data_IF_770001067527
#
_entry.id   IF_770001067527
#
_cell.length_a   1.000
_cell.length_b   1.000
_cell.length_c   1.000
_cell.angle_alpha   90.00
_cell.angle_beta   90.00
_cell.angle_gamma   90.00
#
_symmetry.space_group_name_H-M   'P 1'
#
loop_
_entity.id
_entity.type
_entity.pdbx_description
1 polymer ?
#
# COMPACT_ATOMS: atom_id res chain seq x y z
N UNK A 1 8.16 2.27 28.77
CA UNK A 1 9.13 2.30 27.20
C UNK A 1 7.81 2.75 26.64
N UNK A 2 8.06 3.42 25.65
CA UNK A 2 6.56 3.95 25.17
C UNK A 2 6.80 3.36 24.02
N UNK A 3 5.45 2.65 23.29
CA UNK A 3 5.06 1.59 22.52
C UNK A 3 5.37 2.44 21.20
N UNK A 4 6.54 2.04 20.44
CA UNK A 4 7.00 2.01 18.95
C UNK A 4 7.01 1.59 18.14
N UNK A 5 5.91 1.79 17.05
CA UNK A 5 5.33 1.11 15.75
C UNK A 5 6.29 0.43 15.25
N UNK A 6 6.26 -1.04 14.66
CA UNK A 6 7.40 -1.80 14.19
C UNK A 6 7.38 -1.28 12.56
N UNK A 7 6.51 -1.07 12.44
CA UNK A 7 6.63 0.06 10.34
C UNK A 7 7.79 0.89 10.87
N UNK A 8 8.26 1.85 12.01
CA UNK A 8 8.96 2.94 12.13
C UNK A 8 10.37 2.09 12.45
N UNK A 9 10.45 1.63 13.71
CA UNK A 9 11.46 -0.03 14.14
C UNK A 9 12.27 -0.30 13.56
N UNK A 10 11.16 -0.77 12.22
CA UNK A 10 12.21 -1.98 11.09
C UNK A 10 12.48 -1.69 10.22
N UNK A 11 12.28 -0.11 9.71
CA UNK A 11 11.76 0.80 8.63
C UNK A 11 13.60 0.85 7.99
N UNK A 12 13.78 0.01 6.95
CA UNK A 12 15.29 0.16 6.34
C UNK A 12 15.63 1.41 6.18
N UNK A 13 16.83 1.69 6.53
CA UNK A 13 17.78 2.60 7.20
C UNK A 13 18.85 2.73 5.51
N UNK A 14 19.12 2.13 5.48
CA UNK A 14 20.01 1.75 4.12
C UNK A 14 19.32 1.26 2.64
N UNK A 15 19.60 1.53 1.51
CA UNK A 15 19.13 0.71 0.08
C UNK A 15 19.59 -0.66 0.60
N UNK A 16 20.61 -1.40 1.06
CA UNK A 16 20.73 -2.77 1.03
C UNK A 16 19.76 -3.59 1.80
N UNK A 17 19.05 -2.52 2.73
CA UNK A 17 18.19 -3.40 3.45
C UNK A 17 16.90 -3.21 3.11
N UNK A 18 16.13 -2.48 1.96
CA UNK A 18 14.98 -2.96 1.37
C UNK A 18 14.82 -4.41 1.06
N UNK A 19 13.49 -3.94 1.03
CA UNK A 19 12.64 -5.32 0.92
C UNK A 19 12.43 -5.44 -0.62
N UNK A 20 12.88 -5.74 -1.72
CA UNK A 20 12.55 -6.36 -2.71
C UNK A 20 12.92 -4.78 -3.98
N UNK A 21 12.58 -4.91 -4.68
CA UNK A 21 12.75 -3.35 -5.83
C UNK A 21 14.83 -3.24 -5.78
N UNK A 22 15.02 -4.68 -6.64
CA UNK A 22 16.65 -4.86 -6.73
C UNK A 22 16.44 -3.71 -8.08
N UNK A 23 16.12 -3.76 -9.16
CA UNK A 23 16.50 -3.14 -10.07
C UNK A 23 16.48 -1.09 -9.62
N UNK A 24 16.05 -0.92 -8.82
CA UNK A 24 15.60 0.79 -8.21
C UNK A 24 16.40 1.03 -7.30
N UNK A 25 16.87 -0.52 -6.22
CA UNK A 25 18.47 0.04 -5.68
C UNK A 25 19.33 0.16 -6.22
N UNK A 26 19.60 -0.80 -7.26
CA UNK A 26 20.77 -0.69 -7.46
C UNK A 26 20.89 0.68 -8.84
N UNK A 27 20.29 1.08 -9.00
CA UNK A 27 19.92 2.18 -10.09
C UNK A 27 20.30 3.66 -9.03
N UNK A 28 20.07 3.62 -7.67
CA UNK A 28 20.08 4.53 -6.90
C UNK A 28 21.41 3.93 -6.69
N UNK A 29 21.77 3.44 -6.00
CA UNK A 29 22.90 3.34 -5.64
C UNK A 29 24.36 3.36 -6.93
N UNK A 30 24.29 3.26 -7.79
CA UNK A 30 24.56 3.82 -8.93
C UNK A 30 24.80 5.28 -8.81
N UNK A 31 23.51 6.35 -9.09
CA UNK A 31 23.57 7.40 -8.47
C UNK A 31 24.32 8.20 -7.07
N UNK A 32 24.08 7.51 -6.27
CA UNK A 32 25.44 7.74 -5.06
C UNK A 32 26.73 7.59 -5.18
N UNK A 33 27.16 6.34 -5.60
CA UNK A 33 28.56 6.49 -6.27
C UNK A 33 28.86 7.17 -7.60
N UNK A 34 28.15 7.93 -8.51
CA UNK A 34 28.68 8.85 -9.54
C UNK A 34 28.92 10.56 -8.76
N UNK A 35 28.47 10.18 -7.24
CA UNK A 35 27.96 11.73 -6.68
C UNK A 35 27.18 12.41 -7.30
N UNK A 36 26.30 11.76 -8.28
CA UNK A 36 25.07 13.08 -9.39
C UNK A 36 24.29 12.51 -8.89
N UNK A 37 22.83 12.77 -8.42
CA UNK A 37 21.58 12.77 -8.67
C UNK A 37 20.29 13.45 -9.17
N UNK A 38 19.78 12.98 -10.14
CA UNK A 38 18.41 13.48 -11.15
C UNK A 38 17.46 14.14 -10.23
N UNK A 39 16.98 15.14 -9.98
CA UNK A 39 15.49 14.70 -9.52
C UNK A 39 14.93 13.29 -9.76
N UNK A 40 14.12 12.49 -8.79
CA UNK A 40 13.54 11.23 -8.74
C UNK A 40 11.89 11.58 -8.61
N UNK A 41 11.68 10.80 -9.55
CA UNK A 41 9.91 10.34 -9.15
C UNK A 41 9.80 8.90 -9.16
N UNK A 42 9.20 8.58 -7.95
CA UNK A 42 8.96 7.42 -7.61
C UNK A 42 7.44 7.13 -7.44
N UNK A 43 7.24 6.16 -8.34
CA UNK A 43 5.56 5.69 -8.62
C UNK A 43 5.17 4.45 -8.17
N UNK A 44 4.34 3.94 -7.70
CA UNK A 44 3.86 2.86 -7.33
C UNK A 44 2.71 2.81 -6.36
N UNK A 45 2.02 1.47 -6.29
CA UNK A 45 0.97 1.53 -5.00
C UNK A 45 1.58 1.68 -3.61
N UNK A 46 0.51 2.07 -2.66
CA UNK A 46 1.17 2.21 -1.51
C UNK A 46 1.89 0.62 -0.57
N UNK A 47 2.96 1.31 0.32
CA UNK A 47 3.42 0.15 0.90
C UNK A 47 4.87 -0.50 0.55
N UNK A 48 5.06 -0.39 -0.38
CA UNK A 48 5.99 -0.57 -1.86
C UNK A 48 7.83 0.15 -1.15
N UNK A 49 7.39 0.53 -0.33
CA UNK A 49 8.65 1.43 0.08
C UNK A 49 9.16 2.51 -0.56
N UNK A 50 8.35 3.19 -1.35
CA UNK A 50 9.08 4.46 -2.03
C UNK A 50 9.38 5.50 -0.86
N UNK A 51 8.87 5.77 -0.03
CA UNK A 51 9.26 6.97 1.22
C UNK A 51 10.15 6.11 1.79
N UNK A 52 11.01 4.84 2.22
CA UNK A 52 11.76 4.33 2.84
C UNK A 52 12.64 4.37 1.69
N UNK A 53 12.66 4.23 0.22
CA UNK A 53 13.82 4.67 -0.59
C UNK A 53 14.67 6.16 -0.69
N UNK A 54 13.66 6.54 -0.53
CA UNK A 54 13.69 8.14 -0.44
C UNK A 54 14.88 8.44 0.68
N UNK A 55 14.33 7.96 2.25
CA UNK A 55 14.91 8.16 3.26
C UNK A 55 16.13 7.74 2.82
N UNK A 56 16.28 6.13 3.09
CA UNK A 56 17.50 5.47 3.04
C UNK A 56 18.56 5.70 1.64
N UNK A 57 18.39 6.62 0.49
CA UNK A 57 19.02 7.38 -0.52
C UNK A 57 19.82 8.68 0.58
N UNK A 58 19.07 8.94 1.05
CA UNK A 58 19.66 10.63 1.62
C UNK A 58 20.28 10.08 2.77
N UNK A 59 20.03 9.07 3.61
CA UNK A 59 21.22 8.33 4.52
C UNK A 59 22.42 8.28 3.87
N UNK A 60 22.38 7.38 2.61
CA UNK A 60 23.65 6.67 1.98
C UNK A 60 24.26 8.26 0.94
N UNK A 61 23.81 9.14 1.18
CA UNK A 61 24.40 10.17 0.87
C UNK A 61 25.19 11.11 1.91
N UNK A 62 24.56 11.42 2.93
CA UNK A 62 24.60 12.36 3.77
C UNK A 62 26.01 11.35 5.09
N UNK A 63 25.43 10.31 4.92
CA UNK A 63 26.42 9.48 5.77
C UNK A 63 25.54 9.21 7.57
N UNK A 64 25.45 10.40 8.20
CA UNK A 64 25.61 11.14 8.98
C UNK A 64 23.54 11.96 9.35
N UNK A 65 23.17 11.16 10.59
CA UNK A 65 22.17 11.79 11.17
C UNK A 65 22.11 12.80 11.38
N UNK A 66 22.54 13.80 11.83
CA UNK A 66 22.57 15.27 11.80
C UNK A 66 22.47 16.19 10.59
N UNK A 67 23.39 15.42 9.64
CA UNK A 67 23.17 16.06 8.03
C UNK A 67 22.07 15.41 7.81
N UNK A 68 21.35 14.78 8.01
CA UNK A 68 20.19 14.20 7.71
C UNK A 68 18.90 15.36 7.71
N UNK A 69 19.44 15.59 8.70
CA UNK A 69 18.00 16.12 9.45
C UNK A 69 18.12 18.12 9.00
N UNK A 70 19.50 18.51 8.48
CA UNK A 70 19.74 19.61 8.43
C UNK A 70 19.22 19.91 6.94
N UNK A 71 19.82 18.68 6.00
CA UNK A 71 19.87 18.24 4.43
C UNK A 71 18.71 17.90 3.70
N UNK A 72 17.47 16.95 5.02
CA UNK A 72 16.85 16.38 4.11
C UNK A 72 15.32 17.18 4.79
N UNK A 73 14.19 17.25 3.64
CA UNK A 73 13.27 17.88 4.29
C UNK A 73 11.75 17.15 3.87
N UNK A 74 11.14 16.42 4.30
CA UNK A 74 9.72 15.70 3.98
C UNK A 74 8.54 16.38 4.44
N UNK A 75 7.94 16.54 3.26
CA UNK A 75 6.75 16.87 3.83
C UNK A 75 5.70 15.82 2.43
N UNK A 76 4.47 15.86 3.35
CA UNK A 76 3.46 14.89 2.74
C UNK A 76 2.22 16.24 1.84
N UNK A 77 2.24 15.93 0.62
CA UNK A 77 1.07 16.66 -0.03
C UNK A 77 -0.12 16.64 0.10
N UNK A 78 -0.63 15.45 0.86
CA UNK A 78 -2.06 15.71 1.00
C UNK A 78 -2.37 16.26 2.14
N UNK A 79 -1.65 16.66 2.80
CA UNK A 79 -1.61 17.43 4.34
C UNK A 79 -1.37 19.15 3.78
N UNK A 80 -0.46 19.39 2.64
CA UNK A 80 -0.44 20.86 2.37
C UNK A 80 -0.57 20.91 0.84
N UNK A 81 -1.53 20.64 0.09
CA UNK A 81 -2.03 20.49 -1.13
C UNK A 81 -1.39 21.91 -1.76
N UNK A 82 -1.22 23.20 -1.02
CA UNK A 82 -1.70 24.42 -1.76
C UNK A 82 -0.33 24.78 -2.20
N UNK A 83 -0.40 25.91 -3.25
CA UNK A 83 0.85 27.06 -3.70
C UNK A 83 1.32 27.47 -2.51
N UNK A 84 0.76 27.46 -1.71
CA UNK A 84 1.03 28.49 -0.36
C UNK A 84 2.70 27.81 -0.06
N UNK A 85 2.52 26.68 0.45
CA UNK A 85 3.86 25.62 1.13
C UNK A 85 4.94 25.33 0.00
N UNK A 86 4.38 25.61 -1.10
CA UNK A 86 5.36 25.55 -2.32
C UNK A 86 6.20 26.49 -2.24
N UNK A 87 5.38 27.62 -2.15
CA UNK A 87 6.29 28.87 -2.44
C UNK A 87 6.96 29.06 -1.14
N UNK A 88 6.60 29.47 0.26
CA UNK A 88 7.09 29.44 1.23
C UNK A 88 8.31 28.12 1.53
N UNK A 89 7.84 27.75 2.27
CA UNK A 89 8.80 26.01 3.09
C UNK A 89 9.58 25.68 2.23
N UNK A 90 8.79 24.95 0.92
CA UNK A 90 9.73 24.35 -0.32
C UNK A 90 11.33 25.35 -0.71
N UNK A 91 10.63 26.42 -1.02
CA UNK A 91 11.63 27.52 -1.66
C UNK A 91 12.85 28.49 -0.44
N UNK A 92 12.17 28.21 0.63
CA UNK A 92 12.94 28.63 1.65
C UNK A 92 13.97 27.76 2.13
N UNK A 93 13.84 26.62 2.32
CA UNK A 93 14.55 25.30 2.10
C UNK A 93 15.35 25.51 1.34
N UNK A 94 15.02 25.38 -0.09
CA UNK A 94 16.28 25.26 -1.23
C UNK A 94 16.73 26.74 -1.41
N UNK A 95 16.54 27.80 -0.58
CA UNK A 95 17.44 29.10 -0.91
C UNK A 95 18.51 28.67 -0.39
N UNK A 96 18.49 28.11 0.86
CA UNK A 96 19.98 27.99 1.90
C UNK A 96 20.76 26.91 0.80
N UNK A 97 21.89 27.02 1.35
CA UNK A 97 23.05 26.55 1.01
C UNK A 97 23.01 25.15 1.89
N UNK A 98 23.34 23.74 0.99
CA UNK A 98 23.62 23.01 1.75
C UNK A 98 24.56 22.83 2.86
N UNK A 99 24.46 21.79 4.13
CA UNK A 99 25.53 22.03 5.71
C UNK A 99 26.31 20.80 5.50
N UNK A 100 27.38 21.13 5.85
CA UNK A 100 28.26 20.18 6.62
C UNK A 100 29.06 19.72 5.10
N UNK A 101 29.26 20.27 3.98
CA UNK A 101 29.71 19.84 2.82
C UNK A 101 29.17 19.00 1.91
N UNK A 102 27.99 18.90 2.26
CA UNK A 102 27.21 17.75 1.06
C UNK A 102 26.85 18.16 -0.15
N UNK A 103 26.74 17.64 -0.97
CA UNK A 103 26.60 18.59 -2.57
C UNK A 103 25.64 19.25 -2.63
N UNK A 104 24.24 18.91 -2.15
CA UNK A 104 22.96 19.60 -2.29
C UNK A 104 21.94 18.86 -1.17
N UNK A 105 21.06 18.83 -1.24
CA UNK A 105 19.84 19.27 0.02
C UNK A 105 18.87 18.23 -1.53
N UNK A 106 18.11 17.35 0.17
CA UNK A 106 17.09 16.75 -0.79
C UNK A 106 15.52 17.22 -0.24
N UNK A 107 14.64 17.44 -1.10
CA UNK A 107 13.44 17.85 -0.70
C UNK A 107 12.34 16.29 -0.95
N UNK A 108 11.87 16.12 -0.04
CA UNK A 108 11.14 15.01 -0.54
C UNK A 108 9.49 14.97 -0.41
N UNK A 109 8.84 14.97 -1.45
CA UNK A 109 7.27 15.50 -1.34
C UNK A 109 6.83 14.07 -1.79
N UNK A 110 6.29 13.26 -0.36
CA UNK A 110 4.86 12.10 -0.75
C UNK A 110 3.97 12.51 -1.01
N UNK A 111 2.95 11.52 -1.40
CA UNK A 111 1.83 11.86 -1.94
C UNK A 111 1.72 13.07 -3.12
N UNK A 112 2.79 13.47 -3.38
CA UNK A 112 3.00 14.36 -4.73
C UNK A 112 2.20 14.49 -5.51
N UNK A 113 0.89 13.22 -5.57
CA UNK A 113 0.05 13.42 -6.89
C UNK A 113 -1.22 14.12 -6.32
N UNK A 114 -1.50 14.66 -4.79
CA UNK A 114 -2.32 14.98 -4.51
C UNK A 114 -2.32 16.85 -4.04
N UNK A 115 -0.80 17.46 -5.21
CA UNK A 115 -0.47 18.14 -5.14
C UNK A 115 -1.47 18.92 -6.83
N UNK A 116 -2.32 20.52 -6.11
CA UNK A 116 -2.74 20.88 -7.19
C UNK A 116 -2.07 21.05 -8.22
N UNK A 117 -2.79 21.49 -9.52
CA UNK A 117 -2.07 21.96 -10.99
C UNK A 117 -1.41 22.90 -10.52
N UNK A 118 -1.63 24.34 -9.75
CA UNK A 118 -0.99 24.98 -9.68
C UNK A 118 0.44 25.19 -8.73
N UNK A 119 0.46 24.34 -7.63
CA UNK A 119 1.22 23.76 -6.89
C UNK A 119 2.50 23.25 -7.92
N UNK A 120 2.02 22.38 -8.58
CA UNK A 120 3.17 21.45 -9.16
C UNK A 120 3.45 22.76 -10.33
N UNK A 121 2.57 23.46 -10.91
CA UNK A 121 3.70 24.42 -12.04
C UNK A 121 4.23 25.44 -11.30
N UNK A 122 4.27 25.75 -9.80
CA UNK A 122 5.00 26.40 -8.88
C UNK A 122 6.19 25.99 -8.47
N UNK A 123 6.20 24.63 -8.58
CA UNK A 123 6.96 23.33 -8.33
C UNK A 123 8.16 23.27 -8.99
N UNK A 124 7.46 22.86 -10.47
CA UNK A 124 8.51 23.06 -11.31
C UNK A 124 9.56 24.26 -11.64
N UNK A 125 8.79 25.38 -11.16
CA UNK A 125 9.80 27.03 -10.95
C UNK A 125 11.12 26.57 -10.34
N UNK A 126 11.03 26.33 -9.01
CA UNK A 126 11.72 26.30 -8.11
C UNK A 126 12.43 24.73 -8.10
N UNK A 127 12.11 23.70 -8.86
CA UNK A 127 13.02 22.61 -9.34
C UNK A 127 14.11 23.16 -10.36
N UNK A 128 14.09 24.16 -11.47
CA UNK A 128 14.44 24.94 -12.20
C UNK A 128 15.50 25.60 -11.25
N UNK A 129 14.97 26.71 -11.09
CA UNK A 129 15.93 27.44 -10.15
C UNK A 129 16.92 27.57 -9.45
N UNK A 130 16.72 26.19 -8.45
CA UNK A 130 17.65 25.46 -7.25
C UNK A 130 18.17 24.26 -7.95
N UNK A 131 18.13 23.67 -9.01
CA UNK A 131 18.79 22.72 -9.29
C UNK A 131 20.05 22.25 -9.14
N UNK A 132 20.91 23.60 -9.28
CA UNK A 132 22.31 23.08 -8.49
C UNK A 132 22.48 23.01 -6.86
N UNK A 133 21.83 22.93 -5.98
CA UNK A 133 21.45 22.94 -4.82
C UNK A 133 20.87 22.21 -3.71
N UNK A 134 19.93 21.66 -4.94
CA UNK A 134 18.70 20.86 -4.42
C UNK A 134 17.94 19.94 -4.96
N UNK A 135 17.77 18.92 -4.70
CA UNK A 135 17.08 17.68 -5.19
C UNK A 135 15.61 17.38 -4.80
N UNK A 136 14.60 16.88 -5.62
CA UNK A 136 13.40 16.53 -5.69
C UNK A 136 13.18 15.05 -5.78
N UNK A 137 12.83 14.70 -4.90
CA UNK A 137 12.23 13.47 -4.76
C UNK A 137 10.47 13.15 -4.13
N UNK A 138 9.99 13.26 -5.54
CA UNK A 138 8.41 12.99 -5.83
C UNK A 138 7.93 12.00 -5.60
N UNK A 139 7.33 11.42 -4.37
CA UNK A 139 6.68 9.96 -4.43
C UNK A 139 4.79 10.13 -4.75
N UNK A 140 4.27 9.04 -5.33
CA UNK A 140 3.11 9.14 -6.00
C UNK A 140 2.66 7.70 -5.99
N UNK A 141 1.51 7.14 -6.09
CA UNK A 141 0.81 6.35 -6.58
C UNK A 141 0.96 6.39 -8.32
N UNK A 142 -0.07 7.70 -8.37
CA UNK A 142 -0.02 7.55 -9.48
C UNK A 142 0.39 8.78 -10.40
N UNK A 143 1.39 8.30 -11.44
CA UNK A 143 2.61 8.94 -12.09
C UNK A 143 1.40 10.06 -13.24
N UNK A 144 0.44 9.29 -13.65
CA UNK A 144 -0.70 10.45 -14.61
C UNK A 144 -1.11 11.24 -13.85
N UNK A 145 -0.95 11.69 -12.50
CA UNK A 145 -1.88 12.74 -11.97
C UNK A 145 -0.24 14.12 -11.95
N UNK A 146 0.81 13.54 -12.36
CA UNK A 146 2.12 14.59 -11.98
C UNK A 146 2.32 15.46 -13.32
N UNK A 147 2.44 16.35 -13.69
CA UNK A 147 2.06 17.31 -14.80
C UNK A 147 3.32 16.77 -15.62
N UNK A 148 3.49 16.60 -16.72
CA UNK A 148 4.54 16.24 -18.17
C UNK A 148 5.58 17.23 -17.57
N UNK A 149 5.62 18.30 -17.43
CA UNK A 149 6.56 18.99 -17.06
C UNK A 149 7.81 18.70 -16.22
N UNK A 150 6.94 17.92 -14.98
CA UNK A 150 7.70 17.97 -14.10
C UNK A 150 8.28 16.35 -14.19
N UNK A 151 7.95 15.91 -14.63
CA UNK A 151 7.91 13.78 -15.39
C UNK A 151 9.04 14.14 -16.04
N UNK A 152 9.04 14.91 -16.92
CA UNK A 152 10.44 14.97 -18.26
C UNK A 152 11.96 16.08 -17.77
N UNK A 153 11.73 16.08 -16.36
CA UNK A 153 12.80 16.81 -15.20
C UNK A 153 13.18 15.67 -14.27
N UNK A 154 12.70 14.73 -13.89
CA UNK A 154 12.97 13.29 -13.16
C UNK A 154 13.05 12.33 -13.64
N UNK A 155 14.24 11.29 -12.84
CA UNK A 155 14.02 9.93 -13.17
C UNK A 155 13.30 9.77 -13.05
N UNK A 156 12.18 8.56 -13.75
CA UNK A 156 11.25 7.95 -13.07
C UNK A 156 11.03 6.50 -12.79
N UNK A 157 10.76 6.22 -11.32
CA UNK A 157 11.11 4.39 -10.82
C UNK A 157 10.08 4.30 -10.96
N UNK A 158 9.28 2.79 -11.09
CA UNK A 158 8.35 2.23 -10.87
C UNK A 158 8.57 1.31 -9.72
N UNK A 159 8.01 1.53 -8.35
CA UNK A 159 7.70 -0.08 -7.27
C UNK A 159 6.81 -0.71 -7.79
N UNK A 160 7.05 -1.94 -7.48
CA UNK A 160 6.13 -2.85 -8.18
C UNK A 160 5.99 -3.19 -6.22
N UNK A 161 4.23 -3.74 -6.70
CA UNK A 161 3.51 -5.17 -5.72
C UNK A 161 4.74 -5.74 -5.04
N UNK A 162 4.62 -6.20 -3.79
CA UNK A 162 5.85 -6.57 -3.27
C UNK A 162 5.29 -8.27 -3.47
N UNK A 163 6.35 -9.44 -3.91
CA UNK A 163 6.16 -10.81 -3.95
C UNK A 163 5.95 -11.29 -2.56
N UNK A 164 4.82 -12.10 -2.28
CA UNK A 164 4.03 -12.86 -1.25
C UNK A 164 5.22 -13.31 -0.27
N UNK A 165 6.24 -13.76 -1.12
CA UNK A 165 7.62 -14.72 -0.34
C UNK A 165 8.26 -13.42 0.13
N UNK A 166 8.53 -12.54 -0.66
CA UNK A 166 9.58 -11.03 0.64
C UNK A 166 8.47 -10.73 1.60
N UNK A 167 7.15 -10.28 1.43
CA UNK A 167 6.74 -10.37 2.38
C UNK A 167 7.07 -11.34 4.00
N UNK A 168 6.54 -12.27 3.78
CA UNK A 168 6.45 -13.27 4.15
C UNK A 168 8.10 -13.05 5.11
N UNK A 169 8.87 -13.10 4.04
CA UNK A 169 10.63 -13.46 4.86
C UNK A 169 10.73 -12.01 5.83
N UNK A 170 10.01 -10.93 5.24
CA UNK A 170 9.87 -9.43 6.02
C UNK A 170 9.10 -9.93 7.69
N UNK A 171 8.36 -10.15 7.70
CA UNK A 171 7.56 -10.77 8.81
C UNK A 171 8.02 -12.00 9.50
N UNK A 172 8.69 -12.84 9.03
CA UNK A 172 9.56 -13.83 9.68
C UNK A 172 10.44 -13.22 10.60
N UNK A 173 11.44 -12.22 10.17
CA UNK A 173 12.38 -11.61 10.56
C UNK A 173 12.18 -10.57 11.22
N UNK A 174 11.23 -9.82 11.96
CA UNK A 174 10.17 -8.83 12.55
C UNK A 174 9.57 -9.81 13.40
N UNK A 175 9.09 -11.14 13.44
CA UNK A 175 8.60 -11.93 14.19
C UNK A 175 9.24 -12.69 15.33
N UNK A 176 10.57 -13.15 14.71
CA UNK A 176 11.85 -13.47 15.52
C UNK A 176 12.59 -12.43 16.56
N UNK A 177 12.15 -10.96 15.90
CA UNK A 177 13.17 -10.37 16.87
C UNK A 177 12.06 -9.65 17.83
N UNK A 178 11.29 -9.94 17.65
CA UNK A 178 10.17 -9.52 19.02
C UNK A 178 9.55 -10.64 20.12
N UNK A 179 10.44 -11.73 19.43
CA UNK A 179 9.81 -12.71 20.59
C UNK A 179 8.19 -13.60 19.69
N UNK A 180 7.73 -13.46 19.06
CA UNK A 180 6.23 -13.61 18.19
C UNK A 180 6.70 -14.68 17.56
N UNK A 181 6.16 -15.33 17.68
CA UNK A 181 5.61 -17.22 17.06
C UNK A 181 4.85 -17.11 15.73
N UNK A 182 4.84 -17.33 14.78
CA UNK A 182 3.94 -16.98 13.59
C UNK A 182 3.54 -18.74 12.93
N UNK A 183 2.32 -18.86 12.85
CA UNK A 183 2.69 -20.42 11.87
C UNK A 183 2.80 -19.71 9.99
N UNK A 184 3.14 -20.92 9.80
CA UNK A 184 3.08 -20.26 8.17
C UNK A 184 1.63 -20.02 7.92
N UNK A 185 0.58 -20.90 8.20
CA UNK A 185 -0.76 -20.21 7.64
C UNK A 185 -1.46 -18.69 8.16
N UNK A 186 -0.75 -18.59 9.49
CA UNK A 186 -0.66 -17.38 9.84
C UNK A 186 0.10 -16.04 9.31
N UNK A 187 1.43 -16.24 8.70
CA UNK A 187 1.59 -15.86 7.67
C UNK A 187 0.93 -15.42 6.49
N UNK A 188 0.14 -16.36 5.63
CA UNK A 188 -0.61 -16.39 4.51
C UNK A 188 -2.04 -15.70 4.92
N UNK A 189 -2.30 -15.74 5.84
CA UNK A 189 -3.37 -14.94 6.41
C UNK A 189 -2.80 -13.46 6.48
N UNK A 190 -1.93 -13.05 7.31
CA UNK A 190 -1.11 -11.66 7.08
C UNK A 190 -1.15 -11.40 5.70
N UNK A 191 -0.68 -11.80 4.58
CA UNK A 191 -0.23 -11.66 3.25
C UNK A 191 -1.42 -11.52 2.35
N UNK A 192 -2.05 -12.23 3.07
CA UNK A 192 -3.83 -11.76 2.32
C UNK A 192 -4.43 -10.90 2.74
N UNK A 193 -4.90 -10.31 4.01
CA UNK A 193 -4.86 -9.14 4.18
C UNK A 193 -4.51 -7.83 3.82
N UNK A 194 -3.07 -7.88 3.82
CA UNK A 194 -2.34 -6.79 3.70
C UNK A 194 -2.14 -6.45 1.94
N UNK A 195 -2.74 -7.34 1.28
CA UNK A 195 -2.88 -7.66 0.14
C UNK A 195 -1.62 -6.50 -0.97
N UNK A 196 -0.49 -7.38 -0.90
CA UNK A 196 0.75 -7.04 -0.86
C UNK A 196 1.44 -5.01 -0.44
N UNK A 197 0.55 -4.71 0.57
CA UNK A 197 1.02 -3.52 1.13
C UNK A 197 2.09 -4.14 2.51
N UNK A 198 3.21 -3.63 2.45
CA UNK A 198 4.22 -4.21 3.18
C UNK A 198 3.87 -3.48 4.52
N UNK A 199 3.69 -1.99 5.02
CA UNK A 199 3.12 -1.64 6.06
C UNK A 199 1.65 -2.00 7.03
N UNK A 200 1.08 -2.29 5.56
CA UNK A 200 -0.27 -3.09 6.03
C UNK A 200 0.02 -4.34 7.25
N UNK A 201 0.74 -4.94 6.63
CA UNK A 201 1.23 -6.48 6.74
C UNK A 201 1.73 -6.40 7.97
N UNK A 202 3.12 -5.72 8.26
CA UNK A 202 3.80 -5.40 9.41
C UNK A 202 2.75 -5.11 10.95
N UNK A 203 1.79 -3.73 10.54
CA UNK A 203 0.72 -3.48 11.65
C UNK A 203 -0.44 -4.39 11.48
N UNK A 204 -0.82 -5.03 10.82
CA UNK A 204 -1.60 -6.37 11.32
C UNK A 204 -0.66 -7.21 11.93
N UNK A 205 0.94 -7.87 11.56
CA UNK A 205 1.13 -8.86 12.83
C UNK A 205 1.80 -7.89 14.20
N UNK A 206 2.10 -6.93 13.78
CA UNK A 206 1.88 -5.92 15.53
C UNK A 206 0.74 -6.10 16.42
N UNK A 207 -0.71 -6.07 15.44
CA UNK A 207 -1.93 -5.43 16.40
C UNK A 207 -2.36 -7.36 16.93
N UNK A 208 -1.78 -7.82 15.94
CA UNK A 208 -2.36 -9.36 16.45
C UNK A 208 -1.44 -9.78 17.99
N UNK A 209 0.02 -9.35 17.62
CA UNK A 209 1.41 -9.83 18.31
C UNK A 209 0.75 -9.03 19.49
N UNK A 210 -0.08 -7.81 19.90
CA UNK A 210 -0.77 -7.45 21.74
C UNK A 210 -1.12 -8.83 21.61
N UNK A 211 -2.39 -9.30 21.64
CA UNK A 211 -3.35 -10.21 21.93
C UNK A 211 -2.86 -11.29 22.02
N UNK A 212 -2.04 -11.59 21.84
CA UNK A 212 -1.40 -13.31 21.49
C UNK A 212 -0.01 -13.40 21.15
N UNK A 213 1.20 -14.12 21.46
CA UNK A 213 2.10 -14.18 20.91
C UNK A 213 2.48 -15.38 20.18
N UNK A 214 1.10 -16.36 20.17
CA UNK A 214 1.22 -17.45 19.08
C UNK A 214 0.54 -17.19 17.76
N UNK A 215 0.76 -17.15 16.75
CA UNK A 215 -0.48 -16.06 16.00
C UNK A 215 -0.64 -17.28 14.35
N UNK A 216 -2.13 -17.90 14.55
CA UNK A 216 -2.26 -18.30 13.67
C UNK A 216 -3.61 -18.03 12.82
N UNK A 217 -3.81 -18.40 11.88
CA UNK A 217 -4.69 -17.42 10.81
C UNK A 217 -5.93 -17.54 11.31
N UNK A 218 -6.57 -17.61 12.23
CA UNK A 218 -8.02 -17.57 12.88
C UNK A 218 -7.87 -16.07 13.55
N UNK A 219 -6.52 -16.34 14.41
CA UNK A 219 -6.89 -14.63 14.98
C UNK A 219 -6.36 -13.66 14.51
N UNK A 220 -5.35 -13.85 12.83
CA UNK A 220 -5.70 -13.23 11.99
C UNK A 220 -6.58 -12.31 11.28
N UNK A 221 -7.47 -13.29 10.72
CA UNK A 221 -8.71 -13.18 10.40
C UNK A 221 -10.07 -12.02 11.18
N UNK A 222 -9.72 -12.97 12.04
CA UNK A 222 -11.13 -12.19 13.21
C UNK A 222 -10.21 -10.40 13.86
N UNK A 223 -8.69 -10.75 14.14
CA UNK A 223 -8.39 -9.27 14.43
C UNK A 223 -8.27 -8.33 12.96
N UNK A 224 -8.65 -8.89 11.52
CA UNK A 224 -8.37 -7.83 10.42
C UNK A 224 -10.15 -7.53 10.18
N UNK A 225 -11.42 -8.36 10.84
CA UNK A 225 -12.61 -8.00 10.47
C UNK A 225 -12.97 -8.63 9.15
N UNK A 226 -12.21 -9.86 8.57
CA UNK A 226 -12.10 -10.22 7.25
C UNK A 226 -13.07 -11.72 7.47
N UNK A 227 -13.49 -12.40 6.16
CA UNK A 227 -13.51 -13.50 6.67
C UNK A 227 -12.73 -14.36 6.22
N UNK A 228 -13.20 -16.12 6.64
CA UNK A 228 -12.21 -17.11 5.88
C UNK A 228 -12.27 -17.13 4.38
N UNK A 229 -11.25 -17.15 3.79
CA UNK A 229 -11.29 -17.40 1.65
C UNK A 229 -12.47 -18.58 2.16
N UNK A 230 -12.18 -19.80 3.35
CA UNK A 230 -12.93 -21.10 2.57
C UNK A 230 -14.25 -20.71 3.06
N UNK A 231 -14.62 -20.02 3.97
CA UNK A 231 -16.14 -19.75 4.23
C UNK A 231 -16.81 -18.89 3.57
N UNK A 232 -16.11 -17.70 2.78
CA UNK A 232 -16.54 -17.16 1.65
C UNK A 232 -16.94 -18.14 0.06
N UNK A 233 -15.76 -18.85 0.06
CA UNK A 233 -15.94 -19.85 -1.22
C UNK A 233 -16.74 -21.13 -0.63
N UNK A 234 -17.37 -21.18 -0.11
CA UNK A 234 -18.46 -22.45 1.15
C UNK A 234 -19.78 -21.58 0.52
N UNK A 235 -19.81 -20.34 0.59
CA UNK A 235 -20.95 -19.57 0.65
C UNK A 235 -21.04 -19.44 -0.96
N UNK A 236 -20.10 -19.22 -1.72
CA UNK A 236 -20.35 -19.10 -3.38
C UNK A 236 -20.72 -20.17 -3.84
N UNK A 237 -20.40 -21.51 -3.66
CA UNK A 237 -20.79 -22.55 -3.94
C UNK A 237 -21.72 -23.48 -3.38
N UNK A 238 -22.46 -22.87 -2.29
CA UNK A 238 -23.74 -23.38 -1.65
C UNK A 238 -25.09 -22.61 -2.55
N UNK A 239 -24.79 -21.20 -3.58
CA UNK A 239 -25.66 -20.32 -3.53
C UNK A 239 -25.72 -21.09 -5.39
N UNK A 240 -24.23 -21.26 -5.78
CA UNK A 240 -24.46 -22.27 -7.19
C UNK A 240 -24.61 -23.41 -7.71
N UNK A 241 -24.77 -23.98 -6.76
CA UNK A 241 -25.13 -25.30 -6.74
C UNK A 241 -27.04 -25.23 -6.14
N UNK A 242 -27.41 -24.25 -5.88
CA UNK A 242 -28.90 -24.19 -6.23
C UNK A 242 -29.34 -24.24 -4.23
N UNK A 243 -28.20 -24.07 -3.29
CA UNK A 243 -28.41 -24.62 -1.96
C UNK A 243 -28.33 -22.80 -1.53
N UNK A 244 -29.71 -21.92 -1.60
CA UNK A 244 -29.92 -20.45 -1.74
C UNK A 244 -29.58 -20.31 0.21
N UNK A 245 -30.29 -21.03 0.90
CA UNK A 245 -30.51 -21.40 2.34
C UNK A 245 -29.58 -21.62 3.20
N UNK A 246 -28.66 -22.01 2.05
CA UNK A 246 -26.98 -22.47 3.09
C UNK A 246 -26.30 -21.00 3.05
N UNK A 247 -26.61 -20.38 1.62
CA UNK A 247 -25.33 -19.70 1.47
C UNK A 247 -26.28 -18.40 2.42
N UNK A 248 -27.64 -18.35 2.40
CA UNK A 248 -28.08 -17.42 3.08
C UNK A 248 -27.69 -17.40 4.95
N UNK A 249 -27.04 -18.69 5.40
CA UNK A 249 -27.07 -18.60 6.41
C UNK A 249 -25.56 -18.30 6.46
N UNK A 250 -24.75 -18.38 5.90
CA UNK A 250 -23.50 -18.27 6.39
C UNK A 250 -22.83 -16.88 5.96
N UNK A 251 -23.63 -16.00 5.33
CA UNK A 251 -23.38 -14.67 4.82
C UNK A 251 -24.31 -14.07 6.62
N UNK A 252 -24.95 -14.43 6.81
CA UNK A 252 -25.73 -14.08 8.61
C UNK A 252 -24.90 -14.44 9.73
N UNK A 253 -23.98 -15.33 9.32
CA UNK A 253 -23.05 -15.64 10.10
C UNK A 253 -21.84 -14.82 10.18
N UNK A 254 -21.15 -14.44 9.06
CA UNK A 254 -20.13 -13.87 8.00
C UNK A 254 -20.72 -12.20 9.00
N UNK A 255 -21.70 -11.70 8.87
CA UNK A 255 -21.70 -10.16 8.99
C UNK A 255 -22.58 -10.31 10.53
N UNK A 256 -22.88 -11.55 11.36
CA UNK A 256 -23.82 -10.91 12.68
C UNK A 256 -22.68 -11.62 13.62
N UNK A 257 -22.00 -13.01 13.17
CA UNK A 257 -21.26 -13.32 14.29
C UNK A 257 -19.59 -13.23 14.28
N UNK A 258 -19.54 -13.04 12.84
CA UNK A 258 -17.98 -12.89 12.27
C UNK A 258 -17.98 -10.83 12.47
N UNK A 259 -18.53 -10.76 12.46
CA UNK A 259 -18.39 -9.20 12.14
C UNK A 259 -17.72 -8.00 10.80
N UNK A 260 -17.80 -9.15 9.86
CA UNK A 260 -17.69 -8.41 8.52
C UNK A 260 -17.96 -7.89 8.21
N UNK A 261 -17.15 -6.51 7.32
CA UNK A 261 -18.43 -5.70 6.73
C UNK A 261 -18.95 -6.26 6.06
N UNK A 262 -19.93 -5.61 4.66
CA UNK A 262 -20.60 -5.73 3.51
C UNK A 262 -19.34 -5.34 2.24
N UNK A 263 -19.02 -4.55 3.09
CA UNK A 263 -17.57 -3.65 1.55
C UNK A 263 -16.36 -4.27 1.63
N UNK A 264 -16.03 -5.04 2.75
CA UNK A 264 -15.15 -6.01 2.92
C UNK A 264 -15.29 -7.32 2.45
N UNK A 265 -16.78 -7.81 2.39
CA UNK A 265 -17.06 -8.98 2.46
C UNK A 265 -17.46 -9.04 0.46
N UNK A 266 -18.02 -8.55 0.15
CA UNK A 266 -18.22 -7.93 -1.84
C UNK A 266 -16.48 -8.02 -2.45
N UNK A 267 -15.48 -7.68 -1.85
CA UNK A 267 -14.09 -7.72 -2.07
C UNK A 267 -13.84 -8.55 -1.88
N UNK A 268 -14.38 -9.39 -0.93
CA UNK A 268 -13.18 -10.88 -0.62
C UNK A 268 -14.44 -11.94 -1.89
N UNK A 269 -15.62 -11.60 -1.54
CA UNK A 269 -16.09 -12.29 -2.58
C UNK A 269 -15.89 -12.11 -4.30
N UNK A 270 -15.56 -11.38 -4.54
CA UNK A 270 -14.94 -10.36 -6.14
C UNK A 270 -13.36 -11.16 -6.32
N UNK A 271 -12.60 -11.72 -4.95
CA UNK A 271 -11.32 -12.20 -5.57
C UNK A 271 -11.20 -14.07 -5.39
N UNK A 272 -12.39 -13.92 -4.63
CA UNK A 272 -12.53 -15.34 -4.87
C UNK A 272 -12.70 -15.92 -6.05
N UNK A 273 -14.19 -15.02 -6.84
CA UNK A 273 -14.88 -15.68 -7.98
C UNK A 273 -13.72 -15.20 -9.31
N UNK A 274 -12.96 -14.00 -9.05
CA UNK A 274 -11.95 -14.05 -9.96
C UNK A 274 -10.46 -14.78 -10.22
N UNK A 275 -10.42 -15.51 -9.04
CA UNK A 275 -9.42 -16.64 -9.09
C UNK A 275 -9.62 -18.12 -9.20
N UNK A 276 -11.16 -18.20 -9.19
CA UNK A 276 -11.76 -19.78 -9.02
C UNK A 276 -11.48 -19.91 -10.15
N UNK A 277 -11.41 -21.69 -10.54
CA UNK A 277 -10.95 -22.03 -11.56
C UNK A 277 -12.48 -22.79 -12.07
N UNK A 278 -13.42 -23.13 -11.20
CA UNK A 278 -14.91 -23.69 -11.25
C UNK A 278 -15.52 -22.84 -12.35
N UNK A 279 -15.48 -21.38 -12.45
CA UNK A 279 -16.68 -20.71 -13.29
C UNK A 279 -16.01 -20.55 -14.65
N UNK A 280 -16.69 -20.84 -15.54
CA UNK A 280 -16.37 -20.39 -16.90
C UNK A 280 -16.47 -18.74 -17.23
N UNK A 281 -15.69 -18.43 -18.17
CA UNK A 281 -15.02 -17.52 -18.21
C UNK A 281 -16.66 -16.34 -18.27
N UNK A 282 -17.08 -16.58 -19.48
CA UNK A 282 -18.28 -16.19 -19.37
C UNK A 282 -19.28 -15.79 -18.16
N UNK A 283 -19.03 -17.05 -17.55
CA UNK A 283 -19.82 -16.46 -15.79
C UNK A 283 -19.32 -15.72 -14.68
N UNK A 284 -17.93 -15.90 -15.21
CA UNK A 284 -17.06 -14.92 -14.10
C UNK A 284 -17.50 -13.59 -14.98
N UNK A 285 -17.41 -13.00 -15.89
CA UNK A 285 -17.82 -12.01 -16.54
C UNK A 285 -19.09 -11.30 -16.16
N UNK A 286 -20.37 -12.31 -15.97
CA UNK A 286 -21.74 -11.88 -15.83
C UNK A 286 -21.09 -11.51 -14.18
N UNK A 287 -20.93 -12.42 -13.13
CA UNK A 287 -20.39 -12.47 -11.76
C UNK A 287 -20.20 -11.06 -11.88
N UNK A 288 -18.88 -10.91 -12.20
CA UNK A 288 -18.09 -9.34 -12.05
C UNK A 288 -19.03 -8.19 -12.13
N UNK A 289 -19.78 -8.76 -13.16
CA UNK A 289 -20.43 -7.24 -13.25
C UNK A 289 -22.04 -7.04 -12.44
N UNK A 290 -22.03 -8.02 -11.59
CA UNK A 290 -23.31 -7.40 -10.63
C UNK A 290 -22.72 -7.34 -9.52
N UNK A 291 -21.26 -7.83 -9.06
CA UNK A 291 -20.32 -7.34 -8.27
C UNK A 291 -20.17 -5.89 -7.85
N UNK A 292 -19.34 -5.47 -9.36
CA UNK A 292 -19.65 -4.21 -9.36
C UNK A 292 -21.36 -3.39 -8.87
N UNK A 293 -22.18 -3.65 -9.29
CA UNK A 293 -23.24 -2.69 -9.17
C UNK A 293 -23.56 -3.11 -7.99
N UNK A 294 -23.18 -3.99 -6.82
CA UNK A 294 -23.21 -4.43 -5.73
C UNK A 294 -22.65 -3.48 -5.18
N UNK A 295 -20.84 -3.34 -5.13
CA UNK A 295 -20.15 -2.17 -4.89
C UNK A 295 -20.51 -1.31 -4.84
N UNK A 296 -21.15 -0.97 -5.71
CA UNK A 296 -21.38 1.10 -6.08
C UNK A 296 -22.77 1.28 -5.26
N UNK A 297 -23.61 0.15 -5.36
CA UNK A 297 -24.99 0.74 -4.14
C UNK A 297 -24.28 0.28 -2.72
N UNK A 298 -23.40 -0.48 -2.30
CA UNK A 298 -23.41 -0.21 -0.71
C UNK A 298 -22.29 0.82 -0.73
N UNK A 299 -21.46 1.36 -1.45
CA UNK A 299 -20.63 2.70 -1.36
C UNK A 299 -22.07 4.00 -1.46
N UNK A 300 -22.77 3.86 -1.87
CA UNK A 300 -23.94 4.74 -1.56
C UNK A 300 -24.95 4.53 -0.36
N UNK A 301 -24.32 3.75 0.50
CA UNK A 301 -24.86 3.49 2.08
C UNK A 301 -26.21 2.59 1.97
N UNK A 302 -26.31 2.16 0.91
CA UNK A 302 -27.65 0.91 0.84
C UNK A 302 -27.14 -0.74 1.79
N UNK A 303 -28.37 -0.92 2.28
CA UNK A 303 -28.59 -1.65 3.20
C UNK A 303 -27.32 -2.80 2.82
N UNK A 304 -26.58 -3.47 3.81
CA UNK A 304 -25.71 -4.76 2.51
C UNK A 304 -25.95 -5.83 2.82
N UNK A 305 -26.62 -6.44 3.40
CA UNK A 305 -27.75 -7.89 3.53
C UNK A 305 -28.93 -8.13 2.70
N UNK A 306 -29.02 -6.69 1.99
CA UNK A 306 -30.19 -6.86 1.07
C UNK A 306 -29.41 -7.04 -0.20
N UNK A 307 -28.05 -6.38 -0.14
CA UNK A 307 -27.05 -6.46 -1.56
C UNK A 307 -26.00 -7.56 -1.58
N UNK A 308 -26.08 -7.61 -0.59
CA UNK A 308 -25.48 -9.11 -0.31
C UNK A 308 -26.67 -10.36 -1.35
N UNK A 309 -27.81 -10.24 -0.58
CA UNK A 309 -28.60 -11.19 -0.65
C UNK A 309 -28.89 -11.38 -2.23
N UNK A 310 -29.43 -10.24 -2.71
CA UNK A 310 -29.38 -10.19 -4.43
C UNK A 310 -28.06 -10.71 -5.14
N UNK A 311 -26.81 -10.18 -4.41
CA UNK A 311 -25.84 -11.16 -5.57
C UNK A 311 -26.00 -12.49 -5.60
N UNK A 312 -26.04 -13.15 -3.89
CA UNK A 312 -26.32 -14.72 -3.87
C UNK A 312 -27.44 -15.39 -4.61
N UNK A 313 -28.38 -14.42 -4.98
CA UNK A 313 -29.40 -14.88 -5.82
C UNK A 313 -29.23 -15.07 -7.53
N UNK A 314 -28.45 -14.00 -7.43
CA UNK A 314 -27.93 -13.67 -9.03
C UNK A 314 -26.48 -15.06 -9.28
N UNK A 315 -26.18 -15.82 -8.43
CA UNK A 315 -25.00 -16.59 -8.49
C UNK A 315 -25.61 -17.97 -8.71
N UNK A 316 -27.09 -18.00 -7.79
CA UNK A 316 -28.01 -19.27 -8.07
C UNK A 316 -28.90 -18.88 -9.58
N UNK A 317 -29.33 -17.72 -9.95
CA UNK A 317 -29.74 -17.99 -11.37
C UNK A 317 -28.65 -18.37 -12.59
N UNK A 318 -27.35 -18.18 -11.78
CA UNK A 318 -26.57 -18.72 -12.89
C UNK A 318 -25.75 -20.26 -13.32
N UNK A 319 -26.18 -20.24 -11.51
CA UNK A 319 -25.79 -22.11 -11.44
C UNK A 319 -26.83 -23.21 -11.64
N UNK A 320 -28.13 -22.31 -11.47
CA UNK A 320 -29.31 -23.12 -12.50
C UNK A 320 -29.64 -23.42 -13.54
N UNK A 321 -29.09 -22.41 -14.22
CA UNK A 321 -29.12 -22.22 -15.73
C UNK A 321 -28.58 -23.42 -16.60
N UNK A 322 -27.67 -24.12 -15.79
CA UNK A 322 -26.95 -25.70 -16.41
C UNK A 322 -27.84 -26.39 -16.85
#
# INVERSE_FOLDING_TARGET
MGYELWVEKYRPKRLDDMVDQGEVVEALKGFVKSGSIPHLLFAGPPGTGKTTAALALANEIYGQEDLVQVNYLELNASDERGIETIRTKIKDFAKTAPAGGVPYKIIHLDEADHLTPQAQHALRRIMEMYSSTTRFILACNYSSRIIEPIQSRTAAFRFLPLPESAIKERLRYIAENEGVSVTDEGLDAIVYVSEGDLRRAINTLQTVAVVRKEIDKDLVFKMAGLARPEKVERMIKAAYNGNFLEAREILRELMLEDGVSGEDLIKQIYREISTSDEFPDSEKAKLISYIGEVDFRLALGLHPDVQLGFLLAQILELGSAR
#
